data_IF_857443437636
#
_entry.id   IF_857443437636
#
_cell.length_a   1.000
_cell.length_b   1.000
_cell.length_c   1.000
_cell.angle_alpha   90.00
_cell.angle_beta   90.00
_cell.angle_gamma   90.00
#
_symmetry.space_group_name_H-M   'P 1'
#
loop_
_entity.id
_entity.type
_entity.pdbx_description
1 polymer ?
#
# COMPACT_ATOMS: atom_id res chain seq x y z
N UNK A 1 7.36 -5.51 4.76
CA UNK A 1 5.94 -5.27 4.26
C UNK A 1 4.76 -6.35 4.58
N UNK A 2 3.66 -6.03 5.51
CA UNK A 2 2.95 -6.86 5.68
C UNK A 2 1.65 -6.84 5.29
N UNK A 3 0.54 -7.66 4.67
CA UNK A 3 -0.96 -7.11 4.19
C UNK A 3 -1.83 -8.30 4.73
N UNK A 4 -3.04 -7.55 4.76
CA UNK A 4 -3.80 -8.19 5.67
C UNK A 4 -5.16 -8.14 5.68
N UNK A 5 -6.19 -8.63 5.17
CA UNK A 5 -7.48 -8.21 5.16
C UNK A 5 -8.28 -7.50 5.66
N UNK A 6 -9.26 -6.20 4.99
CA UNK A 6 -10.11 -5.20 6.04
C UNK A 6 -11.12 -6.42 6.36
N UNK A 7 -11.84 -7.29 6.15
CA UNK A 7 -13.17 -8.03 6.32
C UNK A 7 -14.02 -7.27 5.60
N UNK A 8 -13.80 -6.62 4.68
CA UNK A 8 -15.08 -5.81 4.10
C UNK A 8 -14.42 -6.04 2.13
N UNK A 9 -13.51 -6.72 1.78
CA UNK A 9 -12.93 -7.01 0.49
C UNK A 9 -11.75 -6.55 -0.01
N UNK A 10 -11.12 -5.18 0.70
CA UNK A 10 -10.07 -4.67 0.86
C UNK A 10 -8.91 -5.09 2.11
N UNK A 11 -7.67 -4.18 2.16
CA UNK A 11 -6.60 -4.60 2.73
C UNK A 11 -5.93 -3.84 3.55
N UNK A 12 -5.07 -3.91 4.40
CA UNK A 12 -4.31 -3.16 5.18
C UNK A 12 -3.15 -3.45 4.91
N UNK A 13 -2.30 -2.85 4.52
CA UNK A 13 -0.94 -2.93 3.88
C UNK A 13 0.35 -1.88 4.93
N UNK A 14 1.11 -2.37 6.05
CA UNK A 14 1.78 -2.14 6.51
C UNK A 14 3.04 -2.17 6.17
N UNK A 15 4.05 -1.24 6.66
CA UNK A 15 5.41 -1.16 6.69
C UNK A 15 6.27 -0.37 7.54
N UNK A 16 7.55 -0.30 7.25
CA UNK A 16 8.58 0.55 7.81
C UNK A 16 9.16 1.20 7.07
N UNK A 17 9.66 2.73 7.37
CA UNK A 17 10.15 3.47 6.84
C UNK A 17 11.09 4.72 7.63
N UNK A 18 11.45 5.89 6.83
CA UNK A 18 11.51 7.28 7.88
C UNK A 18 10.74 7.80 8.22
N UNK A 19 10.67 8.33 9.48
CA UNK A 19 9.73 8.29 9.65
C UNK A 19 9.63 9.98 9.26
N UNK A 20 8.51 10.61 9.16
CA UNK A 20 8.10 11.64 8.32
C UNK A 20 8.06 12.07 7.24
N UNK A 21 8.49 10.72 6.45
CA UNK A 21 8.49 10.80 4.96
C UNK A 21 7.16 10.21 4.70
N UNK A 22 7.11 10.35 3.23
CA UNK A 22 5.64 10.43 2.82
C UNK A 22 5.79 9.22 1.79
N UNK A 23 5.23 7.66 2.22
CA UNK A 23 5.19 6.89 1.08
C UNK A 23 3.99 6.39 0.10
N UNK A 24 3.98 6.00 -1.07
CA UNK A 24 3.16 6.28 -1.85
C UNK A 24 2.55 4.45 -2.20
N UNK A 25 1.81 3.34 -1.75
CA UNK A 25 1.40 2.79 -2.32
C UNK A 25 1.05 2.55 -3.58
N UNK A 26 1.74 1.64 -4.76
CA UNK A 26 1.51 1.67 -5.97
C UNK A 26 0.75 0.02 -6.12
N UNK A 27 -0.11 0.14 -7.05
CA UNK A 27 -0.76 -0.76 -7.63
C UNK A 27 -0.47 -1.31 -9.25
N UNK A 28 -1.00 -2.51 -9.62
CA UNK A 28 -0.75 -3.04 -10.57
C UNK A 28 -1.63 -4.02 -11.18
N UNK A 29 -1.79 -4.32 -12.13
CA UNK A 29 -2.43 -5.91 -12.72
C UNK A 29 -1.37 -6.72 -13.33
N UNK A 30 0.39 -6.58 -13.63
CA UNK A 30 0.95 -7.49 -13.72
C UNK A 30 2.25 -6.60 -12.55
N UNK A 31 3.18 -7.96 -12.65
CA UNK A 31 4.18 -7.14 -11.88
C UNK A 31 4.86 -6.16 -12.88
N UNK A 32 5.21 -6.49 -13.92
CA UNK A 32 5.73 -5.19 -15.31
C UNK A 32 5.26 -4.11 -15.14
N UNK A 33 3.86 -4.00 -14.79
CA UNK A 33 2.94 -2.63 -15.03
C UNK A 33 1.59 -3.21 -15.01
N UNK A 34 1.15 -1.60 -15.22
CA UNK A 34 1.40 -0.51 -15.55
C UNK A 34 1.10 -0.14 -13.96
N UNK A 35 2.16 0.43 -13.65
CA UNK A 35 1.81 0.71 -12.07
C UNK A 35 1.17 2.33 -11.23
N UNK A 36 0.11 2.14 -10.79
CA UNK A 36 0.00 3.40 -10.29
C UNK A 36 -0.32 3.85 -9.25
N UNK A 37 -0.60 4.90 -8.79
CA UNK A 37 -0.22 6.00 -7.42
C UNK A 37 -1.78 5.34 -6.84
N UNK A 38 -1.62 4.88 -5.70
CA UNK A 38 -3.25 4.36 -5.27
C UNK A 38 -3.50 5.09 -3.91
N UNK A 39 -3.11 5.09 -2.99
CA UNK A 39 -2.74 5.59 -1.43
C UNK A 39 -1.33 6.56 -1.49
N UNK A 40 -1.42 7.60 -0.64
CA UNK A 40 -0.66 8.01 -0.48
C UNK A 40 -0.41 8.55 2.07
N UNK A 41 0.53 7.73 2.71
CA UNK A 41 0.79 8.12 3.72
C UNK A 41 1.76 8.42 4.41
N UNK A 42 1.96 9.25 5.17
CA UNK A 42 3.25 9.36 6.07
C UNK A 42 3.57 8.87 7.33
N UNK A 43 4.76 8.67 7.39
CA UNK A 43 5.20 7.62 8.11
C UNK A 43 5.07 8.35 9.30
N UNK A 44 4.59 7.57 10.60
CA UNK A 44 4.96 7.73 12.31
C UNK A 44 6.01 8.23 12.40
N UNK A 45 6.15 9.00 13.78
CA UNK A 45 7.67 9.14 14.27
C UNK A 45 7.98 7.66 14.67
N UNK A 46 7.82 6.44 14.71
CA UNK A 46 8.03 5.18 14.73
C UNK A 46 8.28 4.37 13.42
N UNK A 47 8.51 5.13 12.30
CA UNK A 47 8.75 4.93 10.97
C UNK A 47 7.72 3.95 10.51
N UNK A 48 6.43 3.74 11.20
CA UNK A 48 5.52 3.24 10.99
C UNK A 48 4.54 3.62 10.06
N UNK A 49 4.11 3.13 8.93
CA UNK A 49 3.09 3.54 7.70
C UNK A 49 2.10 2.49 7.33
N UNK A 50 0.59 2.42 7.38
CA UNK A 50 -0.59 1.90 7.22
C UNK A 50 -1.15 2.73 5.79
N UNK A 51 -1.35 1.95 4.93
CA UNK A 51 -2.48 2.01 4.12
C UNK A 51 -3.43 1.13 4.03
N UNK A 52 -4.93 1.95 3.93
CA UNK A 52 -6.27 1.02 3.95
C UNK A 52 -6.55 0.97 2.54
N UNK A 53 -6.38 -0.11 1.58
CA UNK A 53 -7.03 -0.43 0.16
C UNK A 53 -8.70 -0.65 0.21
N UNK A 54 -9.09 0.04 0.11
CA UNK A 54 -10.70 -0.15 0.29
C UNK A 54 -11.59 -0.93 -1.29
N UNK A 55 -10.54 -0.54 -2.65
CA UNK A 55 -11.35 -0.58 -3.49
C UNK A 55 -10.91 -1.54 -4.64
N UNK A 56 -10.29 -3.02 -3.89
CA UNK A 56 -9.46 -3.79 -4.74
C UNK A 56 -10.11 -4.54 -5.56
N UNK A 57 -9.38 -4.70 -6.21
CA UNK A 57 -10.22 -5.39 -7.85
C UNK A 57 -10.35 -6.61 -7.28
N UNK A 58 -11.30 -7.23 -8.56
CA UNK A 58 -12.43 -8.04 -8.45
C UNK A 58 -10.86 -9.53 -8.55
N UNK A 59 -9.98 -8.99 -9.12
CA UNK A 59 -8.98 -10.36 -9.48
C UNK A 59 -7.51 -9.59 -8.80
N UNK A 60 -6.20 -10.62 -9.11
CA UNK A 60 -4.89 -10.02 -8.72
C UNK A 60 -4.37 -8.82 -8.73
N UNK A 61 -3.73 -8.56 -7.75
CA UNK A 61 -2.91 -7.25 -8.46
C UNK A 61 -1.85 -7.51 -7.39
N UNK A 62 -0.65 -6.46 -7.83
CA UNK A 62 0.31 -6.39 -7.14
C UNK A 62 0.78 -5.24 -6.46
N UNK A 63 1.17 -5.04 -5.26
CA UNK A 63 1.02 -3.82 -4.74
C UNK A 63 2.97 -3.65 -4.23
N UNK A 64 3.68 -2.30 -4.46
CA UNK A 64 4.61 -1.81 -4.00
C UNK A 64 4.48 -0.62 -3.30
N UNK A 65 5.84 -0.28 -2.51
CA UNK A 65 5.96 0.71 -1.89
C UNK A 65 6.75 2.13 -2.24
N UNK A 66 6.46 2.99 -2.75
CA UNK A 66 7.84 3.64 -2.98
C UNK A 66 8.05 4.86 -2.09
N UNK A 67 9.15 6.05 -1.84
CA UNK A 67 9.21 6.79 -0.96
C UNK A 67 9.03 8.03 -1.92
#
# INVERSE_FOLDING_TARGET
IGIERDGNGGYFIRGHGSAGFTYQLLRAPSVTGPWTTNVTTTALSSGLFEFHETNAPPGPAFYRVTQ
#
